data_IF_631526412887
#
_entry.id   IF_631526412887
#
_cell.length_a   1.000
_cell.length_b   1.000
_cell.length_c   1.000
_cell.angle_alpha   90.00
_cell.angle_beta   90.00
_cell.angle_gamma   90.00
#
_symmetry.space_group_name_H-M   'P 1'
#
loop_
_entity.id
_entity.type
_entity.pdbx_description
1 polymer ?
#
# COMPACT_ATOMS: atom_id res chain seq x y z
N UNK A 1 -7.73 5.25 4.50
CA UNK A 1 -6.83 6.01 3.29
C UNK A 1 -5.91 5.98 2.37
N UNK A 2 -5.63 5.66 1.19
CA UNK A 2 -4.32 5.59 0.29
C UNK A 2 -3.99 6.24 -0.39
N UNK A 3 -2.57 6.41 -0.59
CA UNK A 3 -1.98 7.98 -0.87
C UNK A 3 -2.46 8.49 -1.89
N UNK A 4 -3.03 7.64 -3.24
CA UNK A 4 -4.34 8.83 -4.23
C UNK A 4 -4.91 9.59 -3.02
N UNK A 5 -5.90 9.11 -2.48
CA UNK A 5 -7.03 9.42 -1.28
C UNK A 5 -6.21 10.70 -0.23
N UNK A 6 -5.09 10.66 -0.22
CA UNK A 6 -4.50 11.86 0.48
C UNK A 6 -3.75 12.72 -0.38
N UNK A 7 -3.73 12.68 -1.48
CA UNK A 7 -2.82 13.26 -2.54
C UNK A 7 -4.10 14.41 -3.00
N UNK A 8 -5.44 13.80 -2.74
CA UNK A 8 -6.68 14.48 -3.15
C UNK A 8 -6.85 15.62 -1.95
N UNK A 9 -6.72 15.04 -0.77
CA UNK A 9 -6.64 15.64 0.25
C UNK A 9 -5.59 16.97 0.79
N UNK A 10 -4.86 16.83 0.16
CA UNK A 10 -3.30 18.23 -0.17
C UNK A 10 -3.98 18.62 -1.09
N UNK A 11 -4.20 18.40 -2.41
CA UNK A 11 -4.89 19.53 -3.35
C UNK A 11 -6.05 20.26 -2.82
N UNK A 12 -6.98 19.57 -2.31
CA UNK A 12 -8.12 19.96 -1.72
C UNK A 12 -7.98 20.93 -0.55
N UNK A 13 -6.95 20.89 0.20
CA UNK A 13 -6.72 21.78 1.26
C UNK A 13 -5.54 23.28 0.76
N UNK A 14 -4.80 22.64 -0.08
CA UNK A 14 -3.97 23.87 -0.68
C UNK A 14 -4.65 24.53 -1.66
N UNK A 15 -5.59 24.02 -2.27
CA UNK A 15 -6.80 25.08 -3.25
C UNK A 15 -7.46 25.92 -2.00
N UNK A 16 -8.20 25.54 -1.10
CA UNK A 16 -8.44 26.21 0.02
C UNK A 16 -7.47 27.43 0.65
N UNK A 17 -6.18 27.50 0.80
CA UNK A 17 -5.33 28.29 1.26
C UNK A 17 -5.36 29.50 0.15
N UNK A 18 -5.16 28.70 -1.21
CA UNK A 18 -5.06 29.74 -2.08
C UNK A 18 -6.65 30.86 -2.02
N UNK A 19 -7.42 29.94 -2.47
CA UNK A 19 -8.67 30.67 -2.16
C UNK A 19 -9.01 31.92 -0.97
N UNK A 20 -8.24 31.79 0.15
CA UNK A 20 -8.81 32.58 1.49
C UNK A 20 -8.28 33.17 1.32
N UNK A 21 -6.90 33.48 0.33
CA UNK A 21 -6.08 35.09 -0.01
C UNK A 21 -4.54 34.58 0.15
N UNK A 22 -4.39 32.98 0.22
CA UNK A 22 -2.83 32.57 0.48
C UNK A 22 -2.31 33.21 -1.05
N UNK A 23 -1.17 32.48 -1.20
CA UNK A 23 0.03 32.78 -2.27
C UNK A 23 -1.29 32.36 -3.95
N UNK A 24 -1.23 33.49 -4.51
CA UNK A 24 -1.36 33.44 -6.02
C UNK A 24 -0.81 32.10 -6.96
N UNK A 25 -0.92 31.13 -6.50
CA UNK A 25 -0.25 29.99 -6.90
C UNK A 25 -1.03 28.63 -7.41
N UNK A 26 -0.73 28.26 -8.80
CA UNK A 26 -1.52 27.21 -9.59
C UNK A 26 -1.43 25.84 -8.51
N UNK A 27 -2.57 25.48 -8.24
CA UNK A 27 -2.69 23.95 -7.73
C UNK A 27 -2.45 22.78 -8.79
N UNK A 28 -1.83 21.91 -8.64
CA UNK A 28 -1.72 20.91 -9.90
C UNK A 28 -2.75 19.80 -8.99
N UNK A 29 -3.23 19.16 -10.26
CA UNK A 29 -4.65 17.94 -9.78
C UNK A 29 -3.82 16.89 -9.07
N UNK A 30 -2.84 16.68 -9.11
CA UNK A 30 -1.87 15.45 -8.04
C UNK A 30 -0.77 15.77 -7.45
N UNK A 31 -0.60 15.73 -5.91
CA UNK A 31 0.72 15.96 -5.69
C UNK A 31 1.29 14.60 -5.49
N UNK A 32 2.91 15.49 -4.97
CA UNK A 32 3.37 13.83 -4.64
C UNK A 32 3.48 13.71 -3.27
N UNK A 33 3.00 12.28 -2.98
CA UNK A 33 2.50 11.54 -1.65
C UNK A 33 3.69 10.92 -1.15
N UNK A 34 4.60 10.39 -0.64
CA UNK A 34 5.57 9.68 -0.21
C UNK A 34 4.95 8.57 1.37
N UNK A 35 4.95 7.59 0.99
CA UNK A 35 4.55 6.41 2.28
C UNK A 35 5.99 6.17 3.10
N UNK A 36 6.02 6.53 4.50
CA UNK A 36 7.18 6.73 5.60
C UNK A 36 6.96 5.80 6.88
N UNK A 37 5.47 5.13 6.28
CA UNK A 37 5.44 4.06 7.62
C UNK A 37 4.18 3.63 7.44
N UNK A 38 3.59 2.55 8.27
CA UNK A 38 2.13 2.39 8.26
C UNK A 38 1.02 3.16 8.37
N UNK A 39 0.61 3.82 6.97
CA UNK A 39 -0.31 4.76 7.51
C UNK A 39 0.02 6.40 7.65
N UNK A 40 1.83 6.28 7.17
CA UNK A 40 1.95 7.35 7.39
C UNK A 40 2.59 7.67 5.56
N UNK A 41 1.99 9.26 5.80
CA UNK A 41 1.77 10.20 4.50
C UNK A 41 2.65 10.96 4.35
N UNK A 42 3.71 11.57 3.66
CA UNK A 42 3.98 12.86 4.02
C UNK A 42 4.49 13.41 2.30
N UNK A 43 4.37 15.09 2.31
CA UNK A 43 4.17 15.30 0.87
C UNK A 43 4.87 17.10 1.70
N UNK A 44 5.68 16.98 0.37
CA UNK A 44 6.42 18.53 0.28
C UNK A 44 5.50 19.66 -0.41
N UNK A 45 4.19 18.97 -0.74
CA UNK A 45 3.77 19.93 -1.38
C UNK A 45 3.42 21.66 -0.77
N UNK A 46 3.49 21.70 0.41
CA UNK A 46 3.95 23.35 0.98
C UNK A 46 4.92 23.90 0.51
N UNK A 47 6.13 23.12 0.40
CA UNK A 47 7.60 23.57 -0.43
C UNK A 47 7.57 23.59 -1.46
N UNK A 48 6.83 23.18 -2.68
CA UNK A 48 6.40 23.07 -3.86
C UNK A 48 5.94 24.31 -4.78
N UNK A 49 4.28 24.63 -3.75
CA UNK A 49 3.40 25.93 -3.58
C UNK A 49 3.96 26.51 -3.35
N UNK A 50 4.95 26.73 -2.33
CA UNK A 50 5.34 28.20 -1.87
C UNK A 50 3.94 28.54 -0.71
N UNK A 51 3.69 27.55 -0.26
CA UNK A 51 2.48 27.62 0.52
C UNK A 51 3.02 27.16 1.67
N UNK A 52 2.50 27.43 2.93
CA UNK A 52 2.64 27.43 4.38
C UNK A 52 1.89 26.14 4.73
N UNK A 53 3.50 25.64 4.87
CA UNK A 53 2.79 23.85 5.38
C UNK A 53 2.10 23.41 6.64
N UNK A 54 1.79 24.63 7.03
CA UNK A 54 1.15 24.56 8.82
C UNK A 54 -0.19 24.92 8.12
N UNK A 55 -0.85 25.64 6.70
CA UNK A 55 -1.97 25.88 6.68
C UNK A 55 -2.72 24.78 6.07
N UNK A 56 -1.50 24.12 5.12
CA UNK A 56 -2.02 23.14 4.40
C UNK A 56 -2.35 21.71 5.73
N UNK A 57 -1.54 21.51 6.48
CA UNK A 57 -1.68 20.92 7.85
C UNK A 57 -2.91 20.80 8.61
N UNK A 58 -3.01 21.99 8.81
CA UNK A 58 -4.32 21.82 9.51
C UNK A 58 -5.67 21.49 9.23
N UNK A 59 -5.54 21.94 7.94
CA UNK A 59 -7.04 21.04 6.87
C UNK A 59 -7.40 20.13 6.17
N UNK A 60 -5.69 19.50 6.88
CA UNK A 60 -5.99 17.81 6.56
C UNK A 60 -6.16 17.16 7.70
N UNK A 61 -5.72 17.58 8.60
CA UNK A 61 -5.76 17.24 10.10
C UNK A 61 -4.55 16.43 10.76
N UNK A 62 -3.55 17.29 9.84
CA UNK A 62 -2.25 16.87 9.53
C UNK A 62 -1.13 17.65 10.71
N UNK A 63 0.79 17.05 10.49
CA UNK A 63 1.24 18.18 11.40
C UNK A 63 2.08 18.22 10.35
N UNK A 64 3.15 19.30 10.68
CA UNK A 64 4.60 19.96 9.80
C UNK A 64 5.86 18.91 10.44
N UNK A 65 6.28 18.17 9.29
CA UNK A 65 7.91 17.63 9.80
C UNK A 65 8.99 18.78 9.55
N UNK A 66 10.19 18.78 10.39
CA UNK A 66 11.34 19.82 10.92
C UNK A 66 11.98 19.92 9.08
N UNK A 67 11.53 18.93 8.40
CA UNK A 67 12.09 19.68 7.12
C UNK A 67 10.98 20.36 5.71
N UNK A 68 9.48 20.77 6.92
CA UNK A 68 8.03 21.59 6.38
C UNK A 68 7.77 20.55 5.01
N UNK A 69 7.36 19.19 5.91
CA UNK A 69 6.89 18.14 4.64
C UNK A 69 5.68 18.19 5.29
N UNK A 70 4.13 18.56 4.94
CA UNK A 70 2.81 17.90 5.49
C UNK A 70 3.11 16.13 5.50
N UNK A 71 2.72 16.19 6.71
CA UNK A 71 2.42 14.81 7.33
C UNK A 71 1.08 14.30 7.81
N UNK A 72 0.58 12.95 6.95
CA UNK A 72 -0.62 13.26 7.01
C UNK A 72 -0.23 11.29 7.44
N UNK A 73 -1.38 11.52 8.96
CA UNK A 73 -1.13 9.83 9.84
C UNK A 73 -2.98 9.24 9.61
N UNK A 74 -2.54 8.13 9.09
CA UNK A 74 -4.07 7.41 8.97
C UNK A 74 -3.98 5.93 9.97
N UNK A 75 -4.66 5.24 10.21
CA UNK A 75 -4.83 4.45 10.89
C UNK A 75 -4.17 3.16 10.09
N UNK A 76 -3.73 1.80 10.48
CA UNK A 76 -3.00 0.83 9.19
C UNK A 76 -4.26 0.20 8.55
N UNK A 77 -5.50 -0.12 9.80
CA UNK A 77 -6.62 -0.38 9.46
C UNK A 77 -7.06 0.22 8.12
N UNK A 78 -7.00 1.37 8.32
CA UNK A 78 -8.56 2.17 7.00
C UNK A 78 -7.09 2.49 5.62
N UNK A 79 -5.51 2.20 5.85
CA UNK A 79 -5.35 1.64 4.57
C UNK A 79 -5.43 0.24 3.75
N UNK A 80 -5.49 -0.65 4.48
CA UNK A 80 -5.97 -2.02 4.30
C UNK A 80 -7.09 -1.63 3.87
N UNK A 81 -7.83 -1.37 4.19
CA UNK A 81 -9.55 -0.69 3.85
C UNK A 81 -9.81 0.18 2.74
N UNK A 82 -8.82 0.57 2.77
CA UNK A 82 -8.81 1.99 1.43
C UNK A 82 -8.38 0.96 0.38
N UNK A 83 -6.99 -0.04 0.25
CA UNK A 83 -6.83 -0.69 -0.49
C UNK A 83 -7.97 -1.73 -1.33
N UNK A 84 -8.62 -2.25 -0.38
CA UNK A 84 -9.68 -3.19 -0.59
C UNK A 84 -10.69 -2.90 -1.68
N UNK A 85 -10.95 -1.04 -1.19
CA UNK A 85 -12.55 -0.98 -1.90
C UNK A 85 -12.05 -0.09 -3.33
N UNK A 86 -10.36 -0.32 -3.49
CA UNK A 86 -10.05 -0.05 -4.85
C UNK A 86 -9.29 -1.48 -5.45
N UNK A 87 -10.40 -1.74 -6.15
CA UNK A 87 -9.62 -2.89 -7.49
C UNK A 87 -8.57 -2.08 -8.51
N UNK A 88 -8.59 -1.20 -8.44
CA UNK A 88 -7.59 -0.67 -9.24
C UNK A 88 -6.33 0.27 -8.46
N UNK A 89 -5.83 -0.36 -7.43
CA UNK A 89 -5.31 -0.03 -6.23
C UNK A 89 -3.47 -0.21 -6.97
N UNK A 90 -3.17 1.54 -7.43
CA UNK A 90 -1.87 1.63 -7.33
C UNK A 90 -1.45 1.13 -9.28
N UNK A 91 -2.59 1.12 -9.93
CA UNK A 91 -2.17 0.62 -11.43
C UNK A 91 -1.71 1.68 -12.45
N UNK A 92 -0.53 1.60 -12.77
CA UNK A 92 -0.06 2.59 -13.66
C UNK A 92 0.48 2.34 -15.34
N UNK A 93 1.05 3.11 -15.82
CA UNK A 93 1.30 2.51 -17.39
C UNK A 93 3.05 1.32 -17.07
N UNK A 94 3.42 0.65 -16.54
CA UNK A 94 4.39 0.20 -16.50
C UNK A 94 5.30 -0.35 -17.60
N UNK A 95 6.37 -0.18 -18.26
CA UNK A 95 6.81 -1.47 -19.11
C UNK A 95 6.86 -2.50 -18.32
N UNK A 96 7.29 -3.94 -19.28
CA UNK A 96 7.36 -5.36 -18.96
C UNK A 96 8.43 -5.06 -18.29
N UNK A 97 7.98 -6.76 -17.39
CA UNK A 97 9.31 -6.83 -16.68
C UNK A 97 9.26 -8.61 -16.13
N UNK A 98 10.38 -9.34 -16.12
CA UNK A 98 9.84 -10.37 -15.84
C UNK A 98 11.47 -10.98 -14.73
N UNK A 99 10.68 -11.55 -13.90
CA UNK A 99 12.09 -12.30 -13.35
C UNK A 99 11.66 -13.81 -13.86
N UNK A 100 13.52 -14.13 -13.55
CA UNK A 100 13.46 -16.13 -13.73
C UNK A 100 12.49 -16.45 -13.16
N UNK A 101 11.73 -17.84 -13.75
CA UNK A 101 11.23 -19.00 -13.02
C UNK A 101 12.26 -19.79 -12.26
N UNK A 102 13.10 -19.59 -12.40
CA UNK A 102 14.01 -20.84 -11.51
C UNK A 102 15.50 -20.31 -11.16
N UNK A 103 15.51 -20.73 -9.44
CA UNK A 103 15.03 -22.01 -9.32
C UNK A 103 13.88 -21.31 -8.24
N UNK A 104 12.71 -22.40 -8.21
CA UNK A 104 11.67 -22.16 -7.28
C UNK A 104 12.18 -22.15 -5.86
N UNK A 105 12.83 -20.73 -5.41
CA UNK A 105 12.99 -21.03 -4.02
C UNK A 105 12.59 -19.54 -3.30
N UNK A 106 12.73 -18.83 -2.40
CA UNK A 106 12.39 -17.93 -1.38
C UNK A 106 13.64 -17.03 -2.03
N UNK A 107 15.19 -17.51 -1.98
CA UNK A 107 15.69 -16.58 -2.73
C UNK A 107 15.95 -15.81 -4.71
N UNK A 108 15.12 -16.50 -5.31
CA UNK A 108 14.55 -16.08 -6.23
C UNK A 108 13.40 -14.83 -6.11
N UNK A 109 13.93 -13.93 -6.37
CA UNK A 109 12.32 -12.50 -6.43
C UNK A 109 10.89 -13.04 -7.09
N UNK A 110 11.32 -13.49 -8.55
CA UNK A 110 9.86 -14.17 -9.14
C UNK A 110 8.91 -14.93 -8.54
N UNK A 111 9.79 -16.12 -7.69
CA UNK A 111 9.18 -16.65 -7.15
C UNK A 111 8.98 -16.88 -6.05
N UNK A 112 9.46 -15.87 -5.01
CA UNK A 112 9.06 -14.80 -4.14
C UNK A 112 7.55 -14.30 -3.84
N UNK A 113 7.43 -13.42 -5.02
CA UNK A 113 6.50 -12.27 -5.22
C UNK A 113 5.42 -13.36 -5.77
N UNK A 114 5.25 -14.13 -6.78
CA UNK A 114 4.39 -14.68 -7.38
C UNK A 114 3.44 -15.86 -5.73
N UNK A 115 4.71 -16.51 -5.42
CA UNK A 115 3.94 -17.58 -4.31
C UNK A 115 3.85 -16.43 -3.16
N UNK A 116 4.11 -15.20 -2.76
CA UNK A 116 3.17 -14.44 -1.56
C UNK A 116 1.88 -13.92 -2.53
N UNK A 117 1.62 -14.21 -3.79
CA UNK A 117 0.31 -14.11 -4.38
C UNK A 117 -0.98 -15.10 -3.88
N UNK A 118 -0.11 -16.23 -4.66
CA UNK A 118 -0.66 -17.50 -4.37
C UNK A 118 -1.02 -17.85 -3.13
N UNK A 119 -0.33 -17.52 -2.27
CA UNK A 119 -0.45 -17.77 -0.39
C UNK A 119 -1.43 -16.74 -0.13
N UNK A 120 -1.61 -15.53 -0.61
CA UNK A 120 -2.49 -14.63 -0.19
C UNK A 120 -3.92 -15.27 -0.15
N UNK A 121 -4.18 -15.84 -1.75
CA UNK A 121 -5.43 -16.07 -2.36
C UNK A 121 -6.07 -17.36 -1.83
N UNK A 122 -5.07 -18.52 -0.82
CA UNK A 122 -4.61 -19.82 0.06
C UNK A 122 -5.80 -18.71 1.01
N UNK A 123 -5.06 -18.47 1.93
CA UNK A 123 -5.55 -17.91 2.83
C UNK A 123 -7.23 -17.25 2.71
N UNK A 124 -7.31 -16.47 1.87
CA UNK A 124 -8.88 -16.28 1.51
C UNK A 124 -9.73 -17.47 1.29
N UNK A 125 -9.40 -18.55 1.23
CA UNK A 125 -10.00 -19.87 0.55
C UNK A 125 -9.92 -20.62 2.66
N UNK A 126 -8.58 -21.12 3.00
CA UNK A 126 -8.95 -21.58 3.98
C UNK A 126 -9.94 -20.67 5.30
N UNK A 127 -9.45 -19.60 4.92
CA UNK A 127 -10.39 -18.46 6.18
C UNK A 127 -11.61 -18.76 5.96
N UNK A 128 -12.84 -19.07 4.71
CA UNK A 128 -13.78 -19.21 4.76
C UNK A 128 -14.46 -20.98 4.56
N UNK A 129 -13.02 -21.51 4.45
CA UNK A 129 -13.18 -23.00 5.13
C UNK A 129 -13.42 -23.34 6.56
N UNK A 130 -13.11 -22.55 7.33
CA UNK A 130 -12.47 -22.39 8.66
C UNK A 130 -13.25 -21.26 9.36
N UNK A 131 -14.52 -20.83 8.72
CA UNK A 131 -15.74 -19.99 9.74
C UNK A 131 -14.81 -18.32 10.08
N UNK A 132 -13.78 -18.28 9.19
CA UNK A 132 -13.05 -16.51 9.33
C UNK A 132 -13.87 -15.66 8.31
N UNK A 133 -14.31 -14.60 8.72
CA UNK A 133 -14.91 -13.62 8.09
C UNK A 133 -14.32 -12.96 7.76
N UNK A 134 -14.56 -11.40 6.62
CA UNK A 134 -13.54 -10.22 6.89
C UNK A 134 -13.64 -9.47 7.83
N UNK A 135 -13.02 -9.15 8.23
CA UNK A 135 -12.67 -8.32 9.45
C UNK A 135 -11.52 -6.97 9.22
N UNK A 136 -12.21 -5.62 10.07
CA UNK A 136 -10.59 -4.56 9.97
C UNK A 136 -9.64 -5.08 10.54
N UNK A 137 -8.22 -4.63 10.30
CA UNK A 137 -7.00 -5.09 11.06
C UNK A 137 -7.10 -4.17 12.69
N UNK A 138 -6.45 -4.96 13.30
CA UNK A 138 -6.73 -4.80 14.87
C UNK A 138 -5.75 -5.12 15.99
N UNK A 139 -5.09 -3.84 16.38
CA UNK A 139 -4.26 -4.42 17.39
C UNK A 139 -2.91 -4.82 16.58
N UNK A 140 -2.49 -4.18 15.42
CA UNK A 140 -1.32 -4.71 14.65
C UNK A 140 -0.19 -4.95 15.17
N UNK A 141 0.37 -6.12 15.16
CA UNK A 141 2.01 -6.20 15.31
C UNK A 141 3.13 -5.36 14.72
N UNK A 142 4.23 -5.64 14.54
CA UNK A 142 5.64 -4.92 14.22
C UNK A 142 5.23 -5.71 12.73
N UNK A 143 5.05 -6.34 12.43
CA UNK A 143 5.11 -7.55 11.17
C UNK A 143 4.38 -6.83 10.14
N UNK A 144 2.89 -7.05 11.00
CA UNK A 144 1.56 -6.29 10.16
C UNK A 144 1.72 -4.98 9.86
N UNK A 145 2.28 -4.35 10.34
CA UNK A 145 2.28 -2.62 10.22
C UNK A 145 3.59 -2.65 9.42
N UNK A 146 4.51 -3.45 9.31
CA UNK A 146 5.98 -3.07 8.29
C UNK A 146 5.45 -3.42 6.85
N UNK A 147 4.62 -4.27 6.67
CA UNK A 147 3.35 -4.78 5.51
C UNK A 147 2.44 -3.98 5.21
N UNK A 148 1.68 -3.27 6.34
CA UNK A 148 0.96 -1.92 5.40
C UNK A 148 1.55 -1.00 5.36
N UNK A 149 2.96 -0.42 5.42
CA UNK A 149 3.84 0.30 5.17
C UNK A 149 4.31 -0.06 3.80
N UNK A 150 4.98 -0.83 3.53
CA UNK A 150 5.23 -1.53 1.85
C UNK A 150 4.28 -1.46 1.00
N UNK A 151 2.92 -1.83 1.47
CA UNK A 151 1.57 -1.70 0.81
C UNK A 151 1.51 0.01 0.09
N UNK A 152 1.61 0.50 1.21
CA UNK A 152 1.01 2.11 0.82
C UNK A 152 2.32 2.76 -0.19
N UNK A 153 3.56 2.11 -0.27
CA UNK A 153 4.07 2.44 -1.45
C UNK A 153 3.77 2.20 -2.51
N UNK A 154 3.46 1.45 -2.86
CA UNK A 154 3.09 0.65 -4.48
C UNK A 154 2.60 1.69 -5.31
N UNK A 155 1.75 2.28 -5.03
CA UNK A 155 0.99 3.27 -5.94
C UNK A 155 2.27 4.84 -6.46
N UNK A 156 2.97 5.09 -5.16
CA UNK A 156 3.70 6.25 -5.44
C UNK A 156 5.42 5.54 -6.59
N UNK A 157 5.49 3.76 -6.66
CA UNK A 157 6.16 2.94 -7.35
C UNK A 157 6.19 2.79 -8.64
N UNK A 158 4.62 2.54 -8.77
CA UNK A 158 3.93 2.30 -10.02
C UNK A 158 4.16 3.68 -10.72
N UNK A 159 3.72 5.00 -10.32
CA UNK A 159 3.83 5.92 -10.74
C UNK A 159 5.09 6.43 -10.95
N UNK A 160 6.32 6.07 -10.69
CA UNK A 160 7.59 6.12 -10.18
C UNK A 160 8.03 5.48 -11.91
N UNK A 161 7.81 4.55 -12.03
CA UNK A 161 8.19 3.71 -12.64
C UNK A 161 7.27 3.90 -14.25
N UNK A 162 6.52 4.77 -14.24
CA UNK A 162 5.68 4.96 -15.37
C UNK A 162 5.81 6.38 -16.13
N UNK A 163 6.75 7.45 -15.04
CA UNK A 163 7.18 8.26 -15.51
C UNK A 163 8.93 8.37 -16.15
N UNK A 164 9.43 7.17 -15.33
CA UNK A 164 11.28 6.77 -15.71
C UNK A 164 10.99 5.66 -16.55
N UNK A 165 9.99 5.59 -17.60
CA UNK A 165 10.07 4.32 -18.78
C UNK A 165 11.06 3.00 -18.60
N UNK A 166 10.90 3.08 -16.67
CA UNK A 166 11.56 1.60 -16.10
C UNK A 166 10.88 0.77 -15.05
N UNK A 167 10.37 -0.52 -15.86
CA UNK A 167 9.65 -1.66 -14.53
C UNK A 167 10.24 -1.48 -13.08
N UNK A 168 11.48 -1.45 -13.01
CA UNK A 168 12.15 -2.25 -11.82
C UNK A 168 12.00 -1.16 -10.23
N UNK A 169 11.52 -0.37 -10.32
CA UNK A 169 11.37 0.81 -9.07
C UNK A 169 9.84 -0.13 -8.25
N UNK A 170 8.84 -0.62 -9.59
CA UNK A 170 7.39 -1.60 -9.12
C UNK A 170 8.09 -2.47 -8.67
N UNK A 171 9.25 -3.35 -9.44
CA UNK A 171 9.19 -4.66 -9.22
C UNK A 171 10.09 -5.06 -7.79
N UNK A 172 10.99 -3.85 -7.39
CA UNK A 172 11.13 -3.89 -6.50
C UNK A 172 10.86 -3.82 -5.14
N UNK A 173 10.05 -3.01 -5.61
CA UNK A 173 8.37 -2.79 -4.26
C UNK A 173 7.77 -3.78 -4.20
N UNK A 174 7.40 -4.75 -5.29
CA UNK A 174 6.47 -6.06 -5.15
C UNK A 174 7.30 -7.46 -4.07
N UNK A 175 8.61 -7.20 -4.67
CA UNK A 175 9.90 -8.05 -3.40
C UNK A 175 9.28 -7.74 -2.48
N UNK A 176 9.43 -6.89 -2.23
CA UNK A 176 9.91 -6.18 -0.59
C UNK A 176 8.17 -6.04 0.14
N UNK A 177 7.02 -6.01 -1.03
CA UNK A 177 5.59 -6.66 -0.85
C UNK A 177 5.56 -7.96 0.17
N UNK A 178 6.25 -8.89 -0.70
CA UNK A 178 6.36 -10.55 -1.04
C UNK A 178 7.27 -10.67 0.20
N UNK A 179 7.98 -10.38 0.18
CA UNK A 179 9.05 -10.43 1.79
C UNK A 179 8.62 -10.40 2.98
N UNK A 180 7.93 -8.94 3.27
CA UNK A 180 6.92 -8.86 4.31
C UNK A 180 5.92 -9.38 4.78
N UNK A 181 5.12 -9.77 3.51
CA UNK A 181 4.01 -10.61 3.62
C UNK A 181 4.45 -12.44 4.21
N UNK A 182 5.54 -12.58 3.78
CA UNK A 182 6.15 -14.01 4.02
C UNK A 182 6.36 -14.06 5.55
N UNK A 183 6.62 -12.92 6.15
CA UNK A 183 7.00 -12.53 7.65
C UNK A 183 5.59 -12.52 8.28
N UNK A 184 4.95 -12.28 7.45
CA UNK A 184 3.45 -11.87 8.38
C UNK A 184 3.05 -13.19 8.07
N UNK A 185 3.00 -14.10 7.18
CA UNK A 185 2.53 -15.22 7.03
C UNK A 185 2.96 -16.48 8.03
N UNK A 186 4.19 -16.32 8.59
CA UNK A 186 4.80 -17.24 9.52
C UNK A 186 4.73 -16.56 10.57
N UNK A 187 4.42 -15.56 11.12
CA UNK A 187 4.46 -15.33 12.30
C UNK A 187 3.23 -14.89 13.01
N UNK A 188 2.41 -14.31 12.46
CA UNK A 188 0.67 -13.66 12.83
C UNK A 188 -0.07 -14.57 11.54
N UNK A 189 -0.49 -15.74 11.90
CA UNK A 189 -1.13 -16.97 10.77
C UNK A 189 -2.76 -15.95 10.87
N UNK A 190 -3.11 -15.93 9.68
CA UNK A 190 -4.47 -15.61 9.59
C UNK A 190 -5.58 -16.55 9.66
N UNK A 191 -5.48 -17.85 9.80
CA UNK A 191 -6.34 -18.67 9.77
C UNK A 191 -5.90 -19.28 11.82
N UNK A 192 -7.03 -19.62 12.14
CA UNK A 192 -6.49 -20.34 13.92
C UNK A 192 -5.81 -21.43 13.68
N UNK A 193 -4.78 -21.89 14.27
CA UNK A 193 -3.73 -23.27 14.41
C UNK A 193 -4.44 -24.00 15.85
N UNK A 194 -4.46 -24.89 15.84
CA UNK A 194 -4.77 -26.42 16.11
C UNK A 194 -6.62 -25.79 16.89
N UNK A 195 -6.52 -25.65 18.61
CA UNK A 195 -7.53 -25.67 19.09
C UNK A 195 -7.96 -24.66 19.31
N UNK A 196 -6.99 -23.19 18.34
CA UNK A 196 -7.65 -21.97 18.16
C UNK A 196 -9.04 -21.68 17.64
N UNK A 197 -9.73 -20.56 18.16
CA UNK A 197 -11.60 -20.59 17.64
C UNK A 197 -11.13 -19.11 16.73
N UNK A 198 -12.02 -19.55 15.68
CA UNK A 198 -11.72 -17.83 14.87
C UNK A 198 -12.19 -16.74 15.66
N UNK A 199 -11.93 -15.87 15.27
CA UNK A 199 -11.73 -14.50 15.51
C UNK A 199 -11.51 -13.47 14.82
N UNK A 200 -11.93 -12.02 15.87
CA UNK A 200 -11.28 -10.63 15.07
C UNK A 200 -9.45 -10.53 14.83
N UNK A 201 -9.32 -11.41 15.45
CA UNK A 201 -7.79 -11.12 14.21
C UNK A 201 -7.36 -11.43 13.45
N UNK A 202 -8.12 -12.83 13.02
CA UNK A 202 -8.19 -13.77 11.96
C UNK A 202 -8.71 -13.09 11.15
N UNK A 203 -9.73 -12.06 11.20
CA UNK A 203 -10.43 -11.81 10.05
C UNK A 203 -9.78 -10.58 9.48
N UNK A 204 -8.90 -10.10 10.69
CA UNK A 204 -8.52 -8.43 10.01
C UNK A 204 -7.30 -9.32 9.68
N UNK A 205 -6.28 -10.46 9.85
CA UNK A 205 -4.78 -11.07 8.87
C UNK A 205 -5.97 -11.33 7.41
N UNK A 206 -7.55 -11.58 7.31
CA UNK A 206 -7.55 -12.28 6.33
C UNK A 206 -7.71 -11.19 5.20
N UNK A 207 -8.63 -9.67 5.97
CA UNK A 207 -8.66 -8.77 5.04
C UNK A 207 -7.02 -8.49 4.91
N UNK A 208 -5.67 -8.40 5.80
CA UNK A 208 -5.04 -7.92 4.91
C UNK A 208 -4.72 -8.50 4.20
N UNK A 209 -4.25 -9.94 4.16
CA UNK A 209 -4.16 -11.32 2.80
C UNK A 209 -4.64 -10.69 1.76
N UNK A 210 -5.95 -10.30 1.94
CA UNK A 210 -6.75 -9.85 0.85
C UNK A 210 -6.09 -8.62 0.08
N UNK A 211 -5.49 -7.56 0.40
CA UNK A 211 -5.20 -6.13 0.09
C UNK A 211 -3.69 -6.34 -0.19
N UNK A 212 -3.04 -8.12 0.37
CA UNK A 212 -2.16 -8.38 -0.29
C UNK A 212 -2.36 -8.55 -2.06
N UNK A 213 -3.30 -9.72 -1.90
CA UNK A 213 -3.34 -10.37 -3.14
C UNK A 213 -3.95 -9.29 -4.08
N UNK A 214 -4.68 -7.98 -3.96
CA UNK A 214 -5.04 -6.68 -4.73
C UNK A 214 -4.10 -5.82 -4.99
N UNK A 215 -2.62 -5.86 -4.64
CA UNK A 215 -1.63 -5.03 -4.43
C UNK A 215 -0.94 -5.82 -5.35
N UNK A 216 -0.17 -7.03 -5.06
CA UNK A 216 0.35 -8.20 -5.82
C UNK A 216 -0.19 -8.38 -7.21
N UNK A 217 -1.36 -8.64 -7.13
CA UNK A 217 -2.04 -8.92 -8.56
C UNK A 217 -2.29 -8.09 -9.02
N UNK A 218 -2.71 -6.50 -9.23
CA UNK A 218 -2.03 -4.98 -9.86
C UNK A 218 -0.93 -5.29 -10.58
N UNK A 219 0.28 -5.50 -9.42
CA UNK A 219 1.70 -5.11 -9.81
C UNK A 219 2.06 -6.38 -10.96
N UNK A 220 1.68 -7.62 -10.65
CA UNK A 220 2.37 -8.33 -11.45
C UNK A 220 1.37 -8.39 -12.96
N UNK A 221 0.32 -8.05 -13.47
CA UNK A 221 -0.42 -7.35 -14.50
C UNK A 221 0.34 -6.54 -14.86
N UNK A 222 0.56 -5.11 -14.23
CA UNK A 222 1.16 -4.08 -14.65
C UNK A 222 2.33 -4.26 -15.69
N UNK A 223 3.49 -5.47 -14.78
CA UNK A 223 4.73 -5.53 -15.51
C UNK A 223 4.25 -6.50 -16.66
N UNK A 224 3.22 -6.83 -17.21
CA UNK A 224 3.11 -7.79 -18.23
C UNK A 224 2.63 -9.64 -17.76
N UNK A 225 2.93 -9.90 -16.49
CA UNK A 225 2.62 -10.93 -16.22
C UNK A 225 0.88 -11.36 -16.09
N UNK A 226 0.62 -12.48 -16.21
CA UNK A 226 -0.53 -13.22 -15.48
C UNK A 226 -0.81 -13.88 -14.24
N UNK A 227 -1.10 -13.44 -13.25
CA UNK A 227 -1.41 -13.76 -11.63
C UNK A 227 -1.64 -15.17 -11.95
N UNK A 228 -1.02 -16.22 -10.87
CA UNK A 228 -1.48 -17.76 -10.89
C UNK A 228 -1.81 -17.82 -9.38
N UNK A 229 -3.19 -18.63 -9.25
CA UNK A 229 -3.02 -18.68 -7.68
C UNK A 229 -2.81 -20.52 -7.48
N UNK A 230 -2.16 -20.94 -8.70
CA UNK A 230 -1.51 -22.06 -8.43
C UNK A 230 -0.13 -21.80 -9.13
N UNK A 231 1.14 -22.60 -8.20
CA UNK A 231 2.58 -22.44 -8.77
C UNK A 231 3.45 -23.49 -8.66
#
# INVERSE_FOLDING_TARGET
MTPAEVSDALVEAARGVVAEGGPAVEVPGEVLVLACGAGVFESPVGLVLGITPEAIAERVGGTVTGRGFVRVEVPAADVVEAILRDPGYGTARVPRFGWDDRPRSFENPGFSVRYAYARACWVGRWGAELGVGEGSLRDPEPAELRLVGVLGEVPGRAAQAEREGDARPLAFCLERVAGAYHDVHERCPAVPLGDEEPGAVHAGRAGLARAVRVALGNGLKMIGETPRERI
#
